data_IF_983678136271
#
_entry.id   IF_983678136271
#
_cell.length_a   1.000
_cell.length_b   1.000
_cell.length_c   1.000
_cell.angle_alpha   90.00
_cell.angle_beta   90.00
_cell.angle_gamma   90.00
#
_symmetry.space_group_name_H-M   'P 1'
#
loop_
_entity.id
_entity.type
_entity.pdbx_description
1 polymer ?
#
# COMPACT_ATOMS: atom_id res chain seq x y z
N UNK A 1 6.08 53.62 9.08
CA UNK A 1 5.20 52.86 8.81
C UNK A 1 5.94 51.67 8.47
N UNK A 2 6.16 50.76 9.18
CA UNK A 2 7.21 49.61 9.31
C UNK A 2 6.17 48.42 9.11
N UNK A 3 5.72 47.58 7.79
CA UNK A 3 5.20 46.28 7.25
C UNK A 3 5.90 45.40 7.86
N UNK A 4 5.65 44.78 8.86
CA UNK A 4 6.15 43.48 9.15
C UNK A 4 5.61 42.68 8.24
N UNK A 5 5.76 41.74 7.61
CA UNK A 5 5.18 40.53 6.46
C UNK A 5 6.01 39.64 8.13
N UNK A 6 4.68 39.26 8.36
CA UNK A 6 4.36 37.98 9.28
C UNK A 6 4.98 36.95 8.11
N UNK A 7 5.78 35.68 8.59
CA UNK A 7 6.46 34.84 7.96
C UNK A 7 4.99 34.17 7.95
N UNK A 8 4.34 33.45 6.83
CA UNK A 8 3.23 32.66 7.17
C UNK A 8 3.64 30.98 7.50
N UNK A 9 3.77 31.14 8.40
CA UNK A 9 3.59 29.24 9.49
C UNK A 9 3.00 28.33 8.52
N UNK A 10 3.87 28.07 7.71
CA UNK A 10 2.66 26.78 6.90
C UNK A 10 1.89 25.87 8.12
N UNK A 11 0.69 26.45 8.25
CA UNK A 11 -0.18 25.23 8.86
C UNK A 11 -0.43 24.40 7.84
N UNK A 12 0.48 22.97 8.71
CA UNK A 12 -0.26 21.68 8.08
C UNK A 12 -1.59 21.33 8.61
N UNK A 13 -2.36 21.95 8.15
CA UNK A 13 -3.76 21.20 8.04
C UNK A 13 -3.55 20.35 8.28
N UNK A 14 -4.34 19.33 9.42
CA UNK A 14 -4.70 18.25 9.22
C UNK A 14 -5.49 17.57 8.16
N UNK A 15 -4.91 16.25 7.90
CA UNK A 15 -6.11 15.55 6.64
C UNK A 15 -7.66 15.86 6.69
N UNK A 16 -8.54 16.04 6.41
CA UNK A 16 -9.76 16.19 6.10
C UNK A 16 -10.48 14.67 6.02
N UNK A 17 -11.58 14.80 6.53
CA UNK A 17 -12.65 13.49 6.89
C UNK A 17 -12.34 12.60 5.25
N UNK A 18 -12.85 13.40 4.00
CA UNK A 18 -12.49 13.14 2.85
C UNK A 18 -10.83 12.87 2.23
N UNK A 19 -9.81 13.50 2.70
CA UNK A 19 -8.82 12.80 2.79
C UNK A 19 -8.11 11.26 3.38
N UNK A 20 -8.70 11.47 4.39
CA UNK A 20 -8.59 9.91 5.64
C UNK A 20 -9.92 8.69 4.66
N UNK A 21 -10.92 8.84 4.41
CA UNK A 21 -11.56 8.31 3.68
C UNK A 21 -11.21 7.56 2.40
N UNK A 22 -10.23 8.30 1.70
CA UNK A 22 -9.75 8.00 0.35
C UNK A 22 -8.36 7.48 0.46
N UNK A 23 -7.79 7.97 1.81
CA UNK A 23 -6.43 6.93 2.06
C UNK A 23 -6.75 5.82 2.76
N UNK A 24 -7.64 5.49 3.41
CA UNK A 24 -7.97 4.23 4.31
C UNK A 24 -8.80 3.18 2.90
N UNK A 25 -9.56 3.73 1.46
CA UNK A 25 -9.92 3.03 1.03
C UNK A 25 -8.86 2.61 -0.16
N UNK A 26 -7.97 3.40 -0.61
CA UNK A 26 -6.63 2.69 -1.37
C UNK A 26 -6.07 1.57 -0.55
N UNK A 27 -6.04 1.41 1.18
CA UNK A 27 -5.90 0.30 1.52
C UNK A 27 -6.46 -0.75 1.58
N UNK A 28 -8.17 -0.55 2.05
CA UNK A 28 -8.37 -1.55 2.16
C UNK A 28 -9.27 -1.84 0.81
N UNK A 29 -9.71 -0.69 -0.31
CA UNK A 29 -9.85 -1.60 -1.54
C UNK A 29 -8.60 -2.14 -2.48
N UNK A 30 -7.49 -2.26 -2.13
CA UNK A 30 -6.45 -3.16 -2.57
C UNK A 30 -6.31 -4.68 -1.84
N UNK A 31 -7.20 -4.25 -0.75
CA UNK A 31 -7.32 -5.89 0.42
C UNK A 31 -8.42 -6.66 -0.53
N UNK A 32 -9.63 -5.98 -0.32
CA UNK A 32 -10.35 -6.47 -0.79
C UNK A 32 -10.48 -6.84 -2.28
N UNK A 33 -10.26 -6.03 -3.46
CA UNK A 33 -10.36 -6.45 -4.57
C UNK A 33 -9.28 -7.82 -5.05
N UNK A 34 -8.19 -7.98 -4.03
CA UNK A 34 -7.03 -9.02 -4.07
C UNK A 34 -7.54 -10.04 -3.53
N UNK A 35 -8.33 -9.60 -2.19
CA UNK A 35 -9.54 -11.40 -2.03
C UNK A 35 -10.24 -11.30 -2.70
N UNK A 36 -11.25 -10.84 -3.57
CA UNK A 36 -11.62 -11.40 -4.43
C UNK A 36 -11.46 -12.16 -5.96
N UNK A 37 -10.43 -11.87 -5.76
CA UNK A 37 -9.19 -11.94 -7.14
C UNK A 37 -8.28 -13.57 -6.84
N UNK A 38 -8.42 -13.60 -5.94
CA UNK A 38 -7.35 -14.68 -4.97
C UNK A 38 -6.05 -15.01 -6.15
N UNK A 39 -6.38 -15.55 -6.68
CA UNK A 39 -5.12 -15.96 -7.70
C UNK A 39 -4.06 -14.94 -8.28
N UNK A 40 -4.54 -13.65 -8.74
CA UNK A 40 -3.93 -11.95 -9.00
C UNK A 40 -3.85 -11.53 -7.73
N UNK A 41 -4.21 -11.91 -6.45
CA UNK A 41 -4.27 -10.61 -5.70
C UNK A 41 -2.73 -9.89 -5.72
N UNK A 42 -2.00 -9.75 -5.82
CA UNK A 42 -1.18 -8.93 -5.38
C UNK A 42 -1.46 -8.18 -6.78
N UNK A 43 -1.31 -8.30 -8.02
CA UNK A 43 -1.76 -7.36 -9.08
C UNK A 43 -2.84 -6.52 -9.00
N UNK A 44 -3.91 -7.34 -8.73
CA UNK A 44 -5.37 -6.65 -8.10
C UNK A 44 -5.24 -6.07 -7.21
N UNK A 45 -4.35 -5.95 -5.92
CA UNK A 45 -4.52 -4.77 -5.30
C UNK A 45 -3.33 -3.94 -5.87
N UNK A 46 -2.30 -3.71 -6.62
CA UNK A 46 -1.86 -2.72 -6.73
C UNK A 46 -2.46 -2.01 -7.97
N UNK A 47 -3.45 -2.56 -8.77
CA UNK A 47 -4.24 -2.24 -9.73
C UNK A 47 -5.30 -0.92 -9.08
N UNK A 48 -6.00 -1.78 -7.97
CA UNK A 48 -7.01 -1.06 -7.39
C UNK A 48 -6.12 0.57 -6.83
N UNK A 49 -4.64 0.24 -5.79
CA UNK A 49 -4.14 1.09 -5.27
C UNK A 49 -3.62 2.35 -6.24
N UNK A 50 -3.11 1.83 -7.26
CA UNK A 50 -3.05 2.66 -8.78
C UNK A 50 -4.32 3.88 -9.14
N UNK A 51 -5.48 3.00 -9.07
CA UNK A 51 -6.47 3.73 -9.63
C UNK A 51 -6.95 5.08 -8.76
N UNK A 52 -6.98 4.15 -7.70
CA UNK A 52 -7.05 5.57 -6.38
C UNK A 52 -6.18 6.73 -6.12
N UNK A 53 -4.74 6.45 -6.31
CA UNK A 53 -3.62 7.44 -6.74
C UNK A 53 -3.79 8.31 -7.71
N UNK A 54 -4.24 7.43 -9.02
CA UNK A 54 -4.81 8.65 -10.03
C UNK A 54 -6.37 9.53 -9.54
N UNK A 55 -6.63 9.19 -8.68
CA UNK A 55 -8.26 9.97 -8.34
C UNK A 55 -7.30 11.04 -7.65
N UNK A 56 -6.93 10.75 -6.47
CA UNK A 56 -6.50 11.65 -5.60
C UNK A 56 -5.54 12.50 -5.92
N UNK A 57 -4.18 12.01 -6.52
CA UNK A 57 -2.63 12.71 -6.33
C UNK A 57 -2.70 14.25 -6.88
N UNK A 58 -3.54 14.47 -7.42
CA UNK A 58 -3.39 16.33 -7.56
C UNK A 58 -5.12 16.84 -6.42
N UNK A 59 -5.75 16.39 -5.65
CA UNK A 59 -6.45 16.23 -4.83
C UNK A 59 -5.90 16.75 -2.92
N UNK A 60 -5.27 15.76 -3.19
CA UNK A 60 -4.93 15.24 -1.48
C UNK A 60 -3.59 14.35 -1.23
N UNK A 61 -2.60 15.39 -0.79
CA UNK A 61 -1.58 14.99 -0.77
C UNK A 61 -1.25 14.18 -0.33
N UNK A 62 -1.80 13.62 1.37
CA UNK A 62 -2.07 12.73 1.95
C UNK A 62 -2.59 11.49 1.36
N UNK A 63 -3.75 11.23 0.62
CA UNK A 63 -4.60 9.83 0.48
C UNK A 63 -3.45 9.93 -0.30
N UNK A 64 -2.90 10.72 -1.67
CA UNK A 64 -1.57 10.05 -2.80
C UNK A 64 -0.71 9.67 -1.95
N UNK A 65 -0.73 9.95 -0.81
CA UNK A 65 0.77 9.16 -0.14
C UNK A 65 0.58 7.72 0.41
N UNK A 66 -0.80 7.31 0.96
CA UNK A 66 -1.52 6.37 1.34
C UNK A 66 -1.59 5.41 0.16
N UNK A 67 -2.03 6.04 -1.29
CA UNK A 67 -2.86 5.33 -1.97
C UNK A 67 -0.85 4.87 -2.65
N UNK A 68 0.26 5.40 -2.91
CA UNK A 68 1.77 4.72 -3.55
C UNK A 68 2.02 4.29 -2.34
N UNK A 69 2.15 4.05 -0.95
CA UNK A 69 2.22 3.10 0.12
C UNK A 69 1.62 1.70 -0.26
N UNK A 70 0.29 1.91 -0.85
CA UNK A 70 -0.50 0.83 -1.07
C UNK A 70 -0.18 0.08 -2.05
N UNK A 71 -0.04 0.83 -3.44
CA UNK A 71 0.51 0.76 -4.64
C UNK A 71 1.97 -0.55 -4.21
N UNK A 72 3.03 0.54 -3.92
CA UNK A 72 4.65 -0.05 -3.72
C UNK A 72 4.28 -1.32 -2.78
N UNK A 73 3.55 -1.51 -1.89
CA UNK A 73 3.20 -2.63 -1.11
C UNK A 73 2.64 -4.08 -1.86
N UNK A 74 1.80 -3.61 -2.61
CA UNK A 74 1.35 -4.88 -3.37
C UNK A 74 2.04 -5.13 -4.22
N UNK A 75 2.56 -4.28 -5.21
CA UNK A 75 3.79 -5.02 -5.81
C UNK A 75 4.95 -5.57 -5.14
N UNK A 76 5.54 -5.13 -4.43
CA UNK A 76 6.54 -5.63 -3.49
C UNK A 76 5.92 -7.20 -3.13
N UNK A 77 4.85 -7.52 -2.53
CA UNK A 77 4.12 -9.01 -2.45
C UNK A 77 3.75 -9.84 -3.53
N UNK A 78 3.99 -9.15 -4.50
CA UNK A 78 3.62 -9.96 -6.01
C UNK A 78 5.28 -10.30 -6.30
N UNK A 79 6.38 -9.22 -6.01
CA UNK A 79 7.83 -10.04 -6.54
C UNK A 79 8.27 -10.64 -5.63
N UNK A 80 7.75 -10.95 -4.20
CA UNK A 80 8.25 -11.86 -3.39
C UNK A 80 7.61 -12.91 -3.47
N UNK A 81 6.28 -13.43 -3.74
CA UNK A 81 5.73 -14.41 -4.66
C UNK A 81 5.48 -14.60 -5.82
N UNK A 82 6.66 -14.00 -6.43
CA UNK A 82 6.57 -14.64 -8.15
C UNK A 82 8.35 -15.53 -7.60
N UNK A 83 8.98 -14.50 -7.33
CA UNK A 83 10.46 -15.25 -6.62
C UNK A 83 10.19 -16.62 -5.53
N UNK A 84 9.40 -16.97 -4.86
CA UNK A 84 8.78 -18.24 -4.41
C UNK A 84 8.51 -19.12 -5.40
N UNK A 85 7.89 -18.86 -6.20
CA UNK A 85 7.37 -19.56 -7.27
C UNK A 85 8.29 -20.11 -8.47
N UNK A 86 9.43 -19.16 -8.49
CA UNK A 86 10.68 -19.11 -9.53
C UNK A 86 11.81 -20.13 -8.99
N UNK A 87 11.74 -20.50 -7.47
CA UNK A 87 12.11 -21.60 -7.07
C UNK A 87 11.90 -22.60 -6.84
N UNK A 88 10.73 -22.78 -7.02
CA UNK A 88 9.86 -23.89 -6.69
C UNK A 88 9.99 -24.72 -8.61
N UNK A 89 10.05 -23.94 -9.09
CA UNK A 89 10.26 -23.98 -10.95
C UNK A 89 11.33 -24.52 -10.89
N UNK A 90 12.71 -23.82 -10.60
CA UNK A 90 14.00 -24.22 -10.73
C UNK A 90 14.70 -25.12 -10.18
N UNK A 91 13.70 -25.76 -8.63
CA UNK A 91 14.12 -27.41 -7.85
C UNK A 91 13.25 -28.12 -8.45
N UNK A 92 12.92 -28.18 -9.39
CA UNK A 92 11.84 -29.36 -10.01
C UNK A 92 10.43 -29.57 -9.04
N UNK A 93 10.36 -28.53 -8.26
CA UNK A 93 9.35 -29.12 -7.55
C UNK A 93 10.20 -28.78 -5.84
N UNK A 94 11.08 -28.87 -5.68
CA UNK A 94 11.70 -29.40 -4.37
C UNK A 94 11.49 -28.35 -3.58
N UNK A 95 11.85 -27.26 -3.97
CA UNK A 95 11.56 -25.73 -3.65
C UNK A 95 9.95 -25.49 -2.97
N UNK A 96 9.24 -26.43 -2.75
CA UNK A 96 7.89 -25.76 -2.22
C UNK A 96 7.92 -25.52 -0.59
N UNK A 97 9.06 -26.78 -0.36
CA UNK A 97 8.99 -26.94 0.99
C UNK A 97 9.56 -25.69 1.73
N UNK A 98 10.20 -24.43 1.06
CA UNK A 98 10.84 -23.02 1.69
C UNK A 98 9.56 -21.99 0.95
N UNK A 99 8.75 -22.78 -0.17
CA UNK A 99 7.95 -21.49 -0.76
C UNK A 99 7.00 -21.37 -0.04
N UNK A 100 6.31 -22.68 0.60
CA UNK A 100 4.84 -22.80 1.25
C UNK A 100 5.13 -22.13 2.14
N UNK A 101 6.13 -21.86 3.35
CA UNK A 101 5.77 -21.21 4.15
C UNK A 101 6.29 -19.75 4.62
N UNK A 102 6.50 -19.45 2.84
CA UNK A 102 7.10 -18.34 2.85
C UNK A 102 5.78 -17.17 2.42
N UNK A 103 5.38 -18.21 2.11
CA UNK A 103 3.79 -17.57 0.76
C UNK A 103 2.49 -17.52 1.74
N UNK A 104 2.62 -18.31 3.16
CA UNK A 104 2.11 -18.20 4.57
C UNK A 104 2.42 -16.84 5.71
N UNK A 105 3.73 -16.64 5.70
CA UNK A 105 4.16 -15.61 5.81
C UNK A 105 4.00 -14.51 5.41
N UNK A 106 4.02 -14.08 4.08
CA UNK A 106 3.72 -13.15 2.87
C UNK A 106 2.07 -12.60 3.29
N UNK A 107 1.35 -13.73 3.16
CA UNK A 107 0.04 -13.79 2.84
C UNK A 107 -0.51 -13.11 4.70
N UNK A 108 -0.11 -13.56 5.68
CA UNK A 108 -0.32 -12.74 7.13
C UNK A 108 0.16 -11.54 7.21
N UNK A 109 1.07 -11.33 6.72
CA UNK A 109 2.01 -9.93 6.68
C UNK A 109 1.13 -9.04 5.90
N UNK A 110 0.75 -9.28 4.62
CA UNK A 110 0.10 -8.54 3.71
C UNK A 110 -1.53 -8.32 3.94
N UNK A 111 -1.77 -9.18 4.95
CA UNK A 111 -3.00 -8.95 5.66
C UNK A 111 -3.49 -8.26 7.17
N UNK A 112 -2.39 -8.43 7.49
CA UNK A 112 -2.37 -7.65 8.38
C UNK A 112 -1.83 -5.88 8.56
N UNK A 113 -1.04 -5.93 7.87
CA UNK A 113 -0.62 -4.41 7.29
C UNK A 113 -1.20 -4.18 6.57
N UNK A 114 -2.56 -4.43 6.10
CA UNK A 114 -3.19 -3.88 5.25
C UNK A 114 -4.39 -3.36 5.44
N UNK A 115 -4.96 -4.28 6.88
CA UNK A 115 -5.62 -3.75 7.72
C UNK A 115 -4.79 -2.97 8.78
N UNK A 116 -3.97 -2.92 9.61
CA UNK A 116 -3.30 -1.17 10.36
C UNK A 116 -3.09 -0.07 9.28
N UNK A 117 -2.91 -0.63 7.92
CA UNK A 117 -2.98 0.71 7.14
C UNK A 117 -3.96 1.72 7.15
N UNK A 118 -5.41 0.58 6.47
CA UNK A 118 -6.45 1.18 6.63
C UNK A 118 -7.03 1.57 7.83
N UNK A 119 -6.46 1.07 8.95
CA UNK A 119 -7.23 1.84 10.29
C UNK A 119 -5.72 3.29 10.41
N UNK A 120 -4.86 3.19 10.14
CA UNK A 120 -4.10 4.62 10.40
C UNK A 120 -4.22 5.65 9.34
N UNK A 121 -4.92 4.92 8.39
CA UNK A 121 -4.76 6.00 7.12
C UNK A 121 -6.29 6.87 7.67
N UNK A 122 -7.60 6.33 7.84
CA UNK A 122 -8.81 6.46 8.21
C UNK A 122 -8.85 7.42 9.81
N UNK A 123 -7.85 7.36 10.56
CA UNK A 123 -7.47 7.63 12.13
C UNK A 123 -6.73 9.33 11.96
N UNK A 124 -6.37 9.34 10.30
CA UNK A 124 -5.27 10.70 10.17
C UNK A 124 -3.69 10.48 9.95
N UNK A 125 -3.34 9.59 10.27
CA UNK A 125 -1.92 9.01 10.49
C UNK A 125 -1.28 8.47 9.28
N UNK A 126 0.32 9.11 8.74
CA UNK A 126 0.68 8.39 7.97
C UNK A 126 1.31 6.88 8.49
N UNK A 127 1.30 5.59 7.98
CA UNK A 127 1.50 4.30 7.61
C UNK A 127 2.65 4.02 6.62
N UNK A 128 3.46 3.67 6.78
CA UNK A 128 4.74 2.85 6.34
C UNK A 128 4.85 1.61 6.34
N UNK A 129 4.40 0.84 5.32
CA UNK A 129 4.19 -1.06 5.15
C UNK A 129 5.96 -1.17 5.51
N UNK A 130 5.95 -2.57 6.16
CA UNK A 130 7.28 -3.38 6.17
C UNK A 130 8.04 -3.77 5.26
N UNK A 131 8.95 -3.86 4.70
CA UNK A 131 9.71 -4.37 3.62
C UNK A 131 9.20 -4.54 2.34
N UNK A 132 8.95 -3.10 2.03
CA UNK A 132 8.17 -2.90 0.55
C UNK A 132 9.11 -2.29 -0.39
N UNK A 133 9.52 -2.59 -1.35
CA UNK A 133 10.03 -1.76 -1.98
C UNK A 133 9.75 -0.60 -2.46
N UNK A 134 10.42 0.58 -2.87
CA UNK A 134 10.02 1.88 -3.32
C UNK A 134 9.84 2.04 -4.73
N UNK A 135 8.87 1.88 -5.45
CA UNK A 135 9.81 1.50 -6.93
C UNK A 135 8.86 3.03 -6.92
N UNK A 136 7.37 3.16 -6.98
CA UNK A 136 6.66 4.58 -7.17
C UNK A 136 6.93 6.08 -5.43
N UNK A 137 7.48 7.18 -6.45
CA UNK A 137 7.93 8.14 -5.75
C UNK A 137 6.88 9.14 -5.63
#
# INVERSE_FOLDING_TARGET
MENTVQPSTGQTTSPTQSDRQWAAGAHAGALALALLTSWAAGIAGAVAAFVVWMVVRDKSAFAAEHAREALNFNVSMFIYAAIAVMLVIFTLGIGIIVALPVWIVLGLMWLVCSLIATFKAYDGHMYRYPLTIRLFK
#
